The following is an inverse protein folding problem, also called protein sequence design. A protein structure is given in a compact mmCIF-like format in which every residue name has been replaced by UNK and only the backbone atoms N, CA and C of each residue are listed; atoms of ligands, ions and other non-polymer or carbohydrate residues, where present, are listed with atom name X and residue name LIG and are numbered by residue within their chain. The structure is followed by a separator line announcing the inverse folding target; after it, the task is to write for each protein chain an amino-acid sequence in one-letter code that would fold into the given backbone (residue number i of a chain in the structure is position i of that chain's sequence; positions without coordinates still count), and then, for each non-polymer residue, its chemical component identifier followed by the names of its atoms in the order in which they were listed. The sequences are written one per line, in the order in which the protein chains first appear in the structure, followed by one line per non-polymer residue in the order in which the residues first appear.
data_IF_413307973590
#
_entry.id   IF_413307973590
#
_cell.length_a   1.000
_cell.length_b   1.000
_cell.length_c   1.000
_cell.angle_alpha   90.00
_cell.angle_beta   90.00
_cell.angle_gamma   90.00
#
_symmetry.space_group_name_H-M   'P 1'
#
loop_
_entity.id
_entity.type
_entity.pdbx_description
1 polymer ?
#
# COMPACT_ATOMS: atom_id res chain seq x y z
N UNK A 1 9.08 46.32 -23.77
CA UNK A 1 8.00 45.99 -22.53
C UNK A 1 9.19 45.42 -21.62
N UNK A 2 8.70 46.38 -20.30
CA UNK A 2 9.40 46.24 -19.66
C UNK A 2 8.18 45.24 -18.35
N UNK A 3 8.49 44.08 -18.16
CA UNK A 3 8.35 43.29 -17.24
C UNK A 3 7.63 44.01 -16.03
N UNK A 4 6.45 43.81 -15.62
CA UNK A 4 5.33 44.04 -14.25
C UNK A 4 6.59 43.92 -13.11
N UNK A 5 6.86 44.79 -12.40
CA UNK A 5 7.98 43.78 -11.17
C UNK A 5 7.52 43.22 -10.19
N UNK A 6 6.16 43.34 -10.34
CA UNK A 6 5.16 43.02 -9.53
C UNK A 6 4.42 41.55 -9.30
N UNK A 7 5.09 40.84 -10.06
CA UNK A 7 4.73 39.24 -10.66
C UNK A 7 5.70 38.33 -9.86
N UNK A 8 6.03 38.58 -8.96
CA UNK A 8 7.38 37.74 -8.11
C UNK A 8 6.76 38.08 -6.68
N UNK A 9 6.01 38.48 -6.29
CA UNK A 9 5.23 38.54 -4.72
C UNK A 9 4.67 37.52 -4.17
N UNK A 10 5.40 35.99 -3.47
CA UNK A 10 4.41 34.97 -3.48
C UNK A 10 4.20 35.42 -1.93
N UNK A 11 2.34 35.59 -2.23
CA UNK A 11 1.71 35.72 -1.11
C UNK A 11 1.39 34.36 -0.40
N UNK A 12 1.00 34.85 1.24
CA UNK A 12 1.68 34.25 2.03
C UNK A 12 -0.22 32.49 2.20
N UNK A 13 -0.05 31.72 1.53
CA UNK A 13 -0.91 30.85 1.02
C UNK A 13 -1.92 30.81 2.37
N UNK A 14 -3.36 30.14 1.93
CA UNK A 14 -4.16 30.05 3.02
C UNK A 14 -3.66 28.91 4.00
N UNK A 15 -3.96 29.16 5.55
CA UNK A 15 -3.51 28.24 6.43
C UNK A 15 -4.62 27.07 6.56
N UNK A 16 -5.62 26.83 6.02
CA UNK A 16 -5.95 26.32 5.83
C UNK A 16 -6.57 25.40 4.22
N UNK A 17 -5.77 25.52 3.57
CA UNK A 17 -5.80 25.31 1.76
C UNK A 17 -5.12 23.77 1.63
N UNK A 18 -4.37 23.50 2.77
CA UNK A 18 -4.11 21.89 2.55
C UNK A 18 -5.00 20.71 2.78
N UNK A 19 -5.73 21.75 4.15
CA UNK A 19 -7.18 20.57 4.57
C UNK A 19 -8.53 20.54 3.29
N UNK A 20 -8.77 21.86 2.18
CA UNK A 20 -9.44 21.87 1.49
C UNK A 20 -8.98 21.24 0.23
N UNK A 21 -7.79 21.17 -0.18
CA UNK A 21 -7.34 20.63 -1.18
C UNK A 21 -6.97 19.11 -1.19
N UNK A 22 -6.68 18.56 -0.11
CA UNK A 22 -6.99 17.44 0.85
C UNK A 22 -8.07 16.90 0.13
N UNK A 23 -9.30 17.36 0.87
CA UNK A 23 -10.60 16.92 0.87
C UNK A 23 -11.52 17.05 -0.61
N UNK A 24 -11.32 18.18 -1.01
CA UNK A 24 -11.32 18.42 -2.66
C UNK A 24 -11.26 17.01 -3.63
N UNK A 25 -9.56 16.65 -3.50
CA UNK A 25 -8.94 15.99 -4.28
C UNK A 25 -9.49 14.30 -3.84
N UNK A 26 -9.64 14.01 -2.84
CA UNK A 26 -10.66 12.97 -2.08
C UNK A 26 -11.74 12.72 -2.29
N UNK A 27 -12.70 13.88 -2.67
CA UNK A 27 -14.30 13.70 -3.43
C UNK A 27 -14.27 13.34 -4.73
N UNK A 28 -13.08 14.11 -5.57
CA UNK A 28 -13.52 14.60 -6.51
C UNK A 28 -12.67 13.32 -7.70
N UNK A 29 -11.86 12.55 -6.99
CA UNK A 29 -10.91 11.66 -7.48
C UNK A 29 -10.75 10.58 -6.53
N UNK A 30 -10.04 10.63 -5.33
CA UNK A 30 -9.94 9.41 -4.74
C UNK A 30 -10.62 8.58 -4.29
N UNK A 31 -11.84 9.20 -3.84
CA UNK A 31 -13.16 8.20 -3.58
C UNK A 31 -13.25 7.64 -4.69
N UNK A 32 -13.31 7.59 -6.29
CA UNK A 32 -13.69 6.60 -7.18
C UNK A 32 -12.30 6.24 -7.59
N UNK A 33 -10.98 6.38 -7.41
CA UNK A 33 -9.94 5.92 -7.59
C UNK A 33 -10.10 4.73 -6.61
N UNK A 34 -10.18 4.39 -5.61
CA UNK A 34 -10.38 3.49 -4.39
C UNK A 34 -11.26 2.58 -4.62
N UNK A 35 -12.94 3.46 -5.25
CA UNK A 35 -13.88 2.35 -5.51
C UNK A 35 -13.44 1.13 -6.99
N UNK A 36 -12.23 1.93 -8.04
CA UNK A 36 -12.32 1.50 -9.03
C UNK A 36 -11.37 -0.34 -8.78
N UNK A 37 -10.98 0.00 -7.62
CA UNK A 37 -9.72 -1.27 -6.86
C UNK A 37 -10.42 -2.07 -6.09
N UNK A 38 -11.94 -1.42 -6.34
CA UNK A 38 -12.67 -3.01 -4.99
C UNK A 38 -12.82 -4.25 -6.20
N UNK A 39 -12.32 -5.50 -5.51
CA UNK A 39 -12.83 -7.02 -6.30
C UNK A 39 -13.73 -7.45 -6.56
N UNK A 40 -14.23 -8.02 -7.36
CA UNK A 40 -15.33 -8.85 -8.00
C UNK A 40 -15.42 -10.04 -6.41
N UNK A 41 -16.64 -9.67 -6.04
CA UNK A 41 -16.51 -10.49 -4.75
C UNK A 41 -16.98 -12.17 -5.66
N UNK A 42 -16.40 -13.27 -5.33
CA UNK A 42 -17.39 -14.62 -6.12
C UNK A 42 -17.19 -15.73 -4.72
N UNK A 43 -18.41 -16.12 -4.73
CA UNK A 43 -19.07 -17.11 -3.74
C UNK A 43 -18.71 -18.50 -5.18
N UNK A 44 -18.01 -19.28 -4.76
CA UNK A 44 -17.86 -20.20 -5.20
C UNK A 44 -18.32 -21.42 -5.29
N UNK A 45 -19.66 -21.35 -3.92
CA UNK A 45 -19.83 -22.79 -3.35
C UNK A 45 -21.83 -22.35 -3.79
N UNK A 46 -22.05 -20.87 -4.03
CA UNK A 46 -23.42 -20.45 -4.07
C UNK A 46 -23.75 -19.96 -5.67
N UNK A 47 -22.39 -19.70 -5.86
CA UNK A 47 -22.49 -19.22 -7.87
C UNK A 47 -23.10 -17.99 -7.64
N UNK A 48 -22.77 -17.09 -6.55
CA UNK A 48 -23.07 -15.65 -6.64
C UNK A 48 -21.95 -14.57 -6.55
N UNK A 49 -22.24 -13.91 -7.62
CA UNK A 49 -20.95 -12.53 -8.00
C UNK A 49 -21.23 -11.29 -7.15
N UNK A 50 -20.67 -10.58 -6.81
CA UNK A 50 -20.74 -8.98 -6.68
C UNK A 50 -19.85 -8.53 -7.01
N UNK A 51 -20.55 -7.23 -8.04
CA UNK A 51 -19.31 -6.52 -9.33
C UNK A 51 -20.04 -5.12 -8.75
N UNK A 52 -19.01 -4.42 -8.18
CA UNK A 52 -19.69 -2.72 -7.86
C UNK A 52 -19.16 -2.02 -9.20
N UNK A 53 -20.78 -1.53 -9.66
CA UNK A 53 -20.72 -0.54 -10.76
C UNK A 53 -19.70 1.23 -10.34
N UNK A 54 -18.72 1.41 -10.56
CA UNK A 54 -18.34 2.69 -9.84
C UNK A 54 -18.21 3.95 -10.97
N UNK A 55 -19.19 3.75 -12.16
CA UNK A 55 -19.06 4.54 -12.97
C UNK A 55 -21.00 5.32 -12.76
N UNK A 56 -21.74 4.94 -11.55
CA UNK A 56 -23.17 5.11 -11.35
C UNK A 56 -22.37 5.72 -9.50
N UNK A 57 -21.88 5.88 -9.44
CA UNK A 57 -21.27 6.04 -7.75
C UNK A 57 -22.08 7.64 -7.77
N UNK A 58 -22.57 8.00 -6.79
CA UNK A 58 -23.38 9.26 -6.37
C UNK A 58 -22.66 9.35 -4.59
N UNK A 59 -22.68 10.79 -4.81
CA UNK A 59 -22.69 11.66 -3.84
C UNK A 59 -23.68 12.18 -3.25
N UNK A 60 -24.57 11.78 -2.72
CA UNK A 60 -26.53 12.49 -2.11
C UNK A 60 -26.60 12.98 -0.92
N UNK A 61 -26.89 14.63 -0.97
CA UNK A 61 -27.19 15.10 0.31
C UNK A 61 -28.35 14.16 0.96
N UNK A 62 -27.58 14.13 1.98
CA UNK A 62 -28.96 13.43 2.93
C UNK A 62 -30.25 13.88 2.75
N UNK A 63 -30.87 12.84 1.52
CA UNK A 63 -32.83 12.97 1.95
C UNK A 63 -32.88 11.79 2.13
N UNK A 64 -33.63 11.16 3.56
CA UNK A 64 -33.93 9.83 3.77
C UNK A 64 -35.28 9.80 3.12
N UNK A 65 -34.68 8.61 1.69
CA UNK A 65 -36.47 7.94 1.51
C UNK A 65 -35.83 6.13 1.30
N UNK A 66 -36.34 5.25 2.34
CA UNK A 66 -36.76 4.13 1.94
C UNK A 66 -36.87 3.40 0.92
N UNK A 67 -36.69 2.53 -0.16
CA UNK A 67 -37.28 1.52 -1.50
C UNK A 67 -36.80 0.01 -0.89
N UNK A 68 -37.98 -0.59 -1.49
CA UNK A 68 -38.10 -1.44 -1.00
C UNK A 68 -37.20 -2.54 -2.10
N UNK A 69 -37.92 -4.07 -1.66
CA UNK A 69 -36.38 -4.88 -2.51
C UNK A 69 -37.68 -5.76 -3.30
N UNK A 70 -37.35 -6.36 -4.58
CA UNK A 70 -37.74 -7.00 -5.24
C UNK A 70 -36.87 -7.67 -6.18
N UNK A 71 -37.00 -9.24 -6.30
CA UNK A 71 -36.16 -10.77 -6.20
C UNK A 71 -35.67 -10.86 -8.28
N UNK A 72 -34.62 -11.25 -8.05
CA UNK A 72 -33.76 -11.77 -9.05
C UNK A 72 -33.16 -11.08 -10.10
N UNK A 73 -31.62 -11.26 -10.58
CA UNK A 73 -30.54 -10.50 -11.05
C UNK A 73 -31.17 -8.80 -10.48
N UNK A 74 -30.36 -8.19 -9.35
CA UNK A 74 -31.02 -6.87 -9.24
C UNK A 74 -29.70 -5.72 -9.30
N UNK A 75 -29.78 -5.36 -9.90
CA UNK A 75 -28.81 -3.85 -9.78
C UNK A 75 -29.27 -3.25 -8.88
N UNK A 76 -28.57 -2.73 -7.58
CA UNK A 76 -29.07 -2.24 -6.49
C UNK A 76 -28.32 -1.15 -5.63
N UNK A 77 -28.88 0.02 -5.72
CA UNK A 77 -28.07 0.75 -5.27
C UNK A 77 -28.19 0.96 -3.35
N UNK A 78 -26.88 0.65 -2.97
CA UNK A 78 -26.79 0.43 -1.70
C UNK A 78 -26.25 1.51 -1.26
N UNK A 79 -25.87 1.67 -0.08
CA UNK A 79 -25.74 2.75 0.66
C UNK A 79 -24.49 2.16 1.38
N UNK A 80 -22.80 2.72 0.78
CA UNK A 80 -21.68 2.24 1.49
C UNK A 80 -21.65 2.78 2.77
N UNK A 81 -21.63 3.82 2.77
CA UNK A 81 -21.47 5.05 3.71
C UNK A 81 -21.62 6.08 4.06
N UNK A 82 -21.71 6.94 5.03
CA UNK A 82 -21.35 8.30 5.00
C UNK A 82 -20.56 8.94 5.48
N UNK A 83 -19.98 9.87 4.34
CA UNK A 83 -18.69 10.88 4.62
C UNK A 83 -18.80 11.79 5.25
N UNK A 84 -18.29 12.66 6.68
CA UNK A 84 -18.65 14.07 6.53
C UNK A 84 -18.20 14.53 5.72
N UNK A 85 -18.84 16.21 6.07
CA UNK A 85 -18.49 17.38 4.72
C UNK A 85 -18.02 18.17 5.59
N UNK A 86 -16.74 18.77 5.15
CA UNK A 86 -15.71 19.61 5.62
C UNK A 86 -16.42 20.90 5.53
N UNK A 87 -16.74 21.98 6.69
CA UNK A 87 -16.77 23.57 5.92
C UNK A 87 -15.63 24.82 5.46
N UNK A 88 -16.22 25.67 5.57
CA UNK A 88 -15.35 26.54 5.06
C UNK A 88 -14.13 27.25 6.09
N UNK A 89 -14.27 26.49 7.40
CA UNK A 89 -13.27 26.45 8.19
C UNK A 89 -12.40 25.60 7.77
N UNK A 90 -12.28 24.67 7.70
CA UNK A 90 -11.42 23.40 7.36
C UNK A 90 -12.14 22.12 8.43
N UNK A 91 -13.20 22.20 9.45
CA UNK A 91 -13.91 21.41 10.03
C UNK A 91 -14.71 20.87 9.58
N UNK A 92 -14.98 19.04 10.17
CA UNK A 92 -16.04 18.22 9.83
C UNK A 92 -16.96 18.16 11.36
N UNK A 93 -18.13 18.38 11.09
CA UNK A 93 -19.45 17.96 12.10
C UNK A 93 -19.29 16.38 12.14
N UNK A 94 -19.12 16.36 13.63
CA UNK A 94 -18.90 14.33 13.83
C UNK A 94 -19.81 14.30 15.34
N UNK A 95 -21.15 13.22 15.08
CA UNK A 95 -21.81 13.08 15.94
C UNK A 95 -22.04 14.38 16.66
N UNK A 96 -22.78 15.70 16.13
CA UNK A 96 -22.21 17.40 16.71
C UNK A 96 -21.21 17.77 17.06
N UNK A 97 -20.34 17.09 17.39
CA UNK A 97 -19.08 17.92 17.59
C UNK A 97 -18.08 17.97 16.39
N UNK A 98 -17.46 19.35 16.35
CA UNK A 98 -16.18 19.96 15.43
C UNK A 98 -15.16 19.44 15.67
N UNK A 99 -14.43 19.00 14.67
CA UNK A 99 -13.43 17.70 13.87
C UNK A 99 -12.70 18.45 13.33
N UNK A 100 -11.16 18.34 13.26
CA UNK A 100 -10.28 18.52 12.55
C UNK A 100 -9.61 17.35 12.20
N UNK A 101 -8.89 17.14 10.67
CA UNK A 101 -8.10 15.80 10.51
C UNK A 101 -7.08 16.54 10.28
N UNK A 102 -6.33 15.97 10.83
CA UNK A 102 -4.36 16.13 11.67
C UNK A 102 -3.72 15.26 10.28
N UNK A 103 -3.15 16.17 9.39
CA UNK A 103 -2.41 15.94 8.53
C UNK A 103 -1.07 14.74 9.09
N UNK A 104 -0.65 13.75 8.38
CA UNK A 104 -0.02 12.93 8.89
C UNK A 104 1.71 12.92 8.18
N UNK A 105 2.78 12.78 8.69
CA UNK A 105 3.53 12.20 7.84
C UNK A 105 4.70 11.09 8.42
N UNK A 106 3.97 10.54 7.56
CA UNK A 106 4.38 8.87 7.20
C UNK A 106 5.52 8.33 6.21
N UNK A 107 6.27 7.38 6.38
CA UNK A 107 7.55 7.12 5.61
C UNK A 107 6.77 6.46 4.24
N UNK A 108 7.34 7.11 2.94
CA UNK A 108 6.82 6.95 1.93
C UNK A 108 7.11 5.04 1.53
N UNK A 109 6.22 4.53 0.41
CA UNK A 109 6.47 3.25 0.24
C UNK A 109 8.51 3.81 -0.60
N UNK A 110 8.85 2.30 -0.58
CA UNK A 110 9.87 2.51 -0.97
C UNK A 110 11.16 1.43 -0.10
N UNK A 111 12.51 1.70 -0.52
CA UNK A 111 13.44 1.07 0.13
C UNK A 111 14.76 1.89 1.21
N UNK A 112 14.60 1.40 2.12
CA UNK A 112 15.17 2.34 3.56
C UNK A 112 16.74 1.46 3.98
N UNK A 113 17.51 2.45 3.92
CA UNK A 113 19.16 1.40 4.70
C UNK A 113 19.49 1.83 5.64
N UNK A 114 19.60 1.41 6.64
CA UNK A 114 19.98 1.26 8.21
C UNK A 114 21.16 0.33 8.39
N UNK A 115 22.11 1.07 9.27
CA UNK A 115 23.48 0.57 9.87
C UNK A 115 23.36 0.65 11.54
N UNK A 116 23.00 -0.38 12.38
CA UNK A 116 23.37 -0.37 13.35
C UNK A 116 24.08 -1.40 13.82
N UNK A 117 24.69 -0.68 15.13
CA UNK A 117 25.49 -1.41 16.13
C UNK A 117 24.63 -2.61 16.62
N UNK A 118 24.90 -3.44 16.99
CA UNK A 118 24.34 -4.77 17.53
C UNK A 118 25.04 -4.61 19.07
N UNK A 119 24.72 -5.31 19.91
CA UNK A 119 24.69 -5.53 21.45
C UNK A 119 26.32 -5.64 21.56
N UNK A 120 26.95 -6.04 20.18
CA UNK A 120 28.61 -6.20 20.46
C UNK A 120 29.72 -5.75 19.76
N UNK A 121 29.04 -4.18 19.53
CA UNK A 121 29.55 -3.27 18.52
C UNK A 121 29.79 -3.68 17.25
N UNK A 122 28.82 -4.83 16.61
CA UNK A 122 29.46 -5.03 15.35
C UNK A 122 28.03 -4.91 14.46
N UNK A 123 28.59 -3.93 13.27
CA UNK A 123 28.11 -3.34 12.57
C UNK A 123 26.91 -4.43 11.73
N UNK A 124 25.55 -4.41 11.59
CA UNK A 124 24.53 -4.76 11.20
C UNK A 124 23.48 -3.94 10.52
N UNK A 125 23.40 -4.80 8.75
CA UNK A 125 22.75 -3.73 7.89
C UNK A 125 21.62 -4.20 7.81
N UNK A 126 20.48 -3.17 7.39
CA UNK A 126 19.30 -3.73 7.05
C UNK A 126 18.82 -2.90 5.78
N UNK A 127 18.38 -3.37 5.06
CA UNK A 127 17.24 -3.05 3.85
C UNK A 127 15.53 -3.05 4.21
N UNK A 128 15.04 -2.47 4.42
CA UNK A 128 13.24 -2.24 4.65
C UNK A 128 12.33 -1.77 3.38
N UNK A 129 11.90 -2.35 2.95
CA UNK A 129 10.68 -2.21 1.98
C UNK A 129 9.69 -1.86 2.28
N UNK A 130 8.76 -0.80 1.92
CA UNK A 130 8.16 0.01 2.87
C UNK A 130 6.70 -0.41 1.21
N UNK A 131 5.79 -0.79 1.59
CA UNK A 131 4.68 -0.62 0.43
C UNK A 131 3.65 -0.45 0.80
N UNK A 132 2.80 -0.11 -0.35
CA UNK A 132 1.69 1.26 -0.25
C UNK A 132 0.99 0.86 1.03
N UNK A 133 0.35 -0.41 1.13
CA UNK A 133 -0.49 -1.19 2.25
C UNK A 133 0.57 -1.71 3.09
N UNK A 134 1.31 -0.49 4.14
CA UNK A 134 1.86 -0.71 5.26
C UNK A 134 2.96 -1.91 4.92
N UNK A 135 2.72 -2.56 3.92
CA UNK A 135 3.78 -3.77 3.84
C UNK A 135 5.03 -4.12 3.87
N UNK A 136 5.79 -4.29 5.24
CA UNK A 136 7.10 -4.42 5.68
C UNK A 136 7.76 -5.55 5.28
N UNK A 137 9.30 -6.33 4.13
CA UNK A 137 10.04 -6.69 4.18
C UNK A 137 11.23 -6.30 4.51
N UNK A 138 12.17 -7.00 5.33
CA UNK A 138 13.37 -7.01 5.64
C UNK A 138 14.53 -7.86 5.11
N UNK A 139 15.28 -7.15 4.53
CA UNK A 139 16.75 -8.20 4.27
C UNK A 139 18.28 -7.87 5.30
N UNK A 140 18.29 -8.48 5.72
CA UNK A 140 19.77 -7.60 7.24
C UNK A 140 20.66 -9.07 6.75
N UNK A 141 22.29 -8.38 6.78
CA UNK A 141 23.50 -8.75 6.55
C UNK A 141 23.83 -8.83 8.09
N UNK A 142 23.99 -10.19 8.08
CA UNK A 142 24.44 -10.42 9.47
C UNK A 142 26.24 -10.51 9.60
N UNK A 143 26.86 -10.55 10.83
CA UNK A 143 28.52 -10.42 10.92
C UNK A 143 29.50 -11.60 10.02
N UNK A 144 28.48 -12.96 9.81
CA UNK A 144 28.91 -14.21 8.68
C UNK A 144 29.08 -13.65 7.31
N UNK A 145 28.32 -12.59 6.71
CA UNK A 145 27.74 -11.92 5.59
C UNK A 145 27.05 -12.73 5.39
N UNK A 146 26.06 -13.47 5.83
CA UNK A 146 24.86 -14.31 5.72
C UNK A 146 23.40 -13.40 5.11
N UNK A 147 23.21 -13.14 4.24
CA UNK A 147 21.85 -12.54 3.95
C UNK A 147 20.59 -13.53 4.79
N UNK A 148 19.63 -12.47 5.82
CA UNK A 148 18.06 -12.86 6.32
C UNK A 148 17.39 -12.26 5.55
N UNK A 149 16.85 -13.03 5.42
CA UNK A 149 14.86 -12.12 4.85
C UNK A 149 14.19 -12.48 6.31
N UNK A 150 13.43 -11.31 6.81
CA UNK A 150 12.84 -11.65 8.06
C UNK A 150 11.54 -11.71 7.56
N UNK A 151 10.94 -12.89 7.76
CA UNK A 151 9.62 -13.22 7.62
C UNK A 151 8.95 -13.16 9.14
N UNK A 152 8.47 -12.71 10.27
CA UNK A 152 8.09 -12.55 11.46
C UNK A 152 9.03 -13.63 12.70
N UNK A 153 10.13 -14.70 12.17
CA UNK A 153 10.22 -15.70 12.74
C UNK A 153 11.70 -16.38 11.99
N UNK A 154 12.97 -16.08 12.36
CA UNK A 154 14.37 -16.63 11.61
C UNK A 154 13.95 -18.03 11.67
N UNK A 155 13.60 -18.93 10.51
CA UNK A 155 14.43 -20.26 9.66
C UNK A 155 15.00 -20.55 8.93
N UNK A 156 15.88 -21.32 8.59
CA UNK A 156 16.86 -22.00 8.01
C UNK A 156 16.01 -22.53 7.04
N UNK A 157 16.18 -22.22 6.03
CA UNK A 157 14.87 -23.35 4.47
C UNK A 157 16.61 -23.96 3.93
N UNK A 158 16.29 -25.08 3.77
CA UNK A 158 17.37 -26.11 2.80
C UNK A 158 16.71 -25.93 1.14
N UNK A 159 16.01 -25.78 1.25
CA UNK A 159 14.88 -26.33 -0.46
C UNK A 159 14.03 -24.97 -0.65
N UNK A 160 13.89 -24.50 -2.31
CA UNK A 160 13.13 -23.71 -2.27
C UNK A 160 11.62 -24.11 -2.26
N UNK A 161 11.12 -25.51 -2.48
CA UNK A 161 9.53 -25.90 -1.99
C UNK A 161 9.19 -25.66 -0.69
N UNK A 162 10.43 -26.01 0.59
CA UNK A 162 10.38 -25.70 1.51
C UNK A 162 10.48 -24.25 2.34
N UNK A 163 10.99 -23.45 1.43
CA UNK A 163 10.81 -22.11 1.53
C UNK A 163 9.45 -21.57 1.22
N UNK A 164 9.27 -21.78 0.65
CA UNK A 164 7.66 -21.71 -0.16
C UNK A 164 6.71 -21.76 0.65
N UNK A 165 6.64 -23.00 1.31
CA UNK A 165 5.46 -23.40 1.85
C UNK A 165 5.75 -23.43 3.74
N UNK A 166 6.97 -23.15 4.09
CA UNK A 166 7.18 -21.84 5.43
C UNK A 166 6.49 -20.35 5.04
N UNK A 167 7.41 -19.70 4.38
CA UNK A 167 6.02 -18.41 3.41
C UNK A 167 4.39 -18.60 3.78
N UNK A 168 3.74 -19.82 3.10
CA UNK A 168 2.91 -20.56 2.82
C UNK A 168 2.19 -20.52 4.15
N UNK A 169 2.69 -21.46 5.27
CA UNK A 169 1.96 -21.59 6.81
C UNK A 169 2.29 -20.73 7.64
N UNK A 170 3.00 -19.27 7.29
CA UNK A 170 2.55 -18.66 8.18
C UNK A 170 1.95 -17.09 7.94
N UNK A 171 1.38 -17.09 7.03
CA UNK A 171 0.85 -16.13 6.21
C UNK A 171 -0.77 -16.83 6.14
N UNK A 172 -0.71 -18.32 5.85
CA UNK A 172 -2.54 -18.62 5.90
C UNK A 172 -3.04 -19.25 7.03
N UNK A 173 -2.26 -18.76 8.12
CA UNK A 173 -2.70 -19.44 9.79
C UNK A 173 -3.45 -20.70 9.75
N UNK A 174 -2.86 -21.50 8.42
CA UNK A 174 -3.42 -23.20 8.40
C UNK A 174 -3.02 -23.94 9.20
N UNK A 175 -3.49 -24.85 9.90
CA UNK A 175 -3.21 -26.06 10.74
C UNK A 175 -2.77 -26.89 10.07
N UNK A 176 -2.05 -28.03 10.36
CA UNK A 176 -1.54 -28.96 9.10
C UNK A 176 -0.17 -28.81 8.38
N UNK A 177 0.07 -29.31 7.66
CA UNK A 177 1.33 -29.66 7.26
C UNK A 177 1.25 -30.22 5.62
N UNK A 178 1.20 -28.43 4.93
CA UNK A 178 1.11 -28.16 3.75
C UNK A 178 2.01 -29.06 2.92
N UNK A 179 1.41 -29.61 1.64
CA UNK A 179 2.37 -30.33 0.97
C UNK A 179 2.39 -29.10 -0.37
N UNK A 180 3.91 -29.37 -0.99
CA UNK A 180 3.80 -28.41 -2.15
C UNK A 180 2.85 -28.64 -3.32
N UNK A 181 2.66 -27.64 -3.88
CA UNK A 181 1.52 -27.74 -5.16
C UNK A 181 2.15 -26.62 -5.88
N UNK A 182 1.49 -26.58 -6.93
CA UNK A 182 1.24 -25.85 -8.08
C UNK A 182 0.37 -24.56 -7.76
N UNK A 183 -1.18 -25.16 -7.18
CA UNK A 183 -1.99 -24.28 -7.11
C UNK A 183 -2.16 -23.54 -5.93
N UNK A 184 -1.30 -24.02 -4.67
CA UNK A 184 -0.32 -23.53 -3.32
C UNK A 184 0.07 -22.24 -3.73
N UNK A 185 1.16 -22.67 -4.87
CA UNK A 185 1.68 -21.35 -5.41
C UNK A 185 1.39 -19.86 -6.12
N UNK A 186 -0.09 -20.34 -7.31
CA UNK A 186 -0.92 -20.01 -7.29
C UNK A 186 -1.79 -18.89 -6.62
N UNK A 187 -2.06 -19.56 -5.60
CA UNK A 187 -3.10 -18.90 -4.00
C UNK A 187 -2.13 -18.17 -3.28
N UNK A 188 -0.68 -18.33 -3.16
CA UNK A 188 -0.21 -17.29 -2.41
C UNK A 188 0.53 -16.36 -3.64
N UNK A 189 0.59 -16.16 -4.70
CA UNK A 189 0.86 -15.41 -5.50
C UNK A 189 -0.56 -14.30 -5.53
N UNK A 190 -1.87 -15.13 -5.81
CA UNK A 190 -2.83 -14.29 -5.62
C UNK A 190 -3.31 -13.30 -4.31
N UNK A 191 -3.20 -14.00 -3.31
CA UNK A 191 -3.69 -13.63 -2.02
C UNK A 191 -2.36 -12.68 -1.44
N UNK A 192 -1.64 -13.38 -1.28
CA UNK A 192 0.10 -12.46 -0.61
C UNK A 192 0.24 -11.50 -1.43
N UNK A 193 1.27 -11.29 -2.89
CA UNK A 193 1.62 -10.35 -3.67
C UNK A 193 0.81 -9.70 -4.16
N UNK A 194 -0.17 -9.72 -4.31
CA UNK A 194 -1.11 -8.59 -5.27
C UNK A 194 -1.47 -7.61 -3.75
N UNK A 195 -1.76 -7.76 -2.59
CA UNK A 195 -2.52 -6.86 -1.92
C UNK A 195 -0.69 -6.22 -0.29
N UNK A 196 0.43 -7.11 -0.53
CA UNK A 196 1.36 -6.64 0.45
C UNK A 196 2.73 -6.36 -0.09
N UNK A 197 2.63 -6.53 -1.73
CA UNK A 197 3.90 -5.87 -2.09
C UNK A 197 3.53 -5.27 -3.34
N UNK A 198 2.48 -4.40 -3.28
CA UNK A 198 2.05 -3.02 -4.02
C UNK A 198 2.95 -2.16 -3.77
N UNK A 199 4.13 -1.24 -4.67
CA UNK A 199 4.95 -0.18 -4.31
C UNK A 199 4.13 1.19 -4.50
N UNK A 200 2.98 0.67 -5.26
CA UNK A 200 2.17 2.40 -6.28
C UNK A 200 3.29 2.75 -7.02
N UNK A 201 2.79 4.06 -7.49
CA UNK A 201 3.43 4.61 -8.23
C UNK A 201 4.54 5.48 -7.95
N UNK A 202 4.29 5.45 -6.67
CA UNK A 202 5.53 6.88 -5.29
C UNK A 202 6.83 5.53 -4.90
N UNK A 203 6.28 4.50 -4.76
CA UNK A 203 7.32 3.69 -4.46
C UNK A 203 8.21 3.13 -5.27
N UNK A 204 7.76 2.37 -6.52
CA UNK A 204 8.16 2.37 -7.64
C UNK A 204 9.23 3.50 -8.03
N UNK A 205 8.77 4.81 -8.21
CA UNK A 205 9.98 5.92 -8.48
C UNK A 205 10.64 5.81 -7.38
N UNK A 206 10.56 5.89 -6.12
CA UNK A 206 11.53 5.60 -4.91
C UNK A 206 12.84 4.64 -5.22
N UNK A 207 12.28 3.53 -5.49
CA UNK A 207 12.75 2.33 -5.61
C UNK A 207 13.56 2.07 -6.80
N UNK A 208 13.58 2.69 -8.07
CA UNK A 208 13.98 3.08 -9.36
C UNK A 208 15.16 4.01 -8.54
N UNK A 209 14.89 5.32 -8.17
CA UNK A 209 15.93 6.28 -8.13
C UNK A 209 17.02 5.64 -6.99
N UNK A 210 16.90 4.90 -5.96
CA UNK A 210 17.67 4.39 -5.04
C UNK A 210 18.50 3.14 -5.36
N UNK A 211 18.11 2.43 -6.14
CA UNK A 211 18.44 1.46 -6.59
C UNK A 211 19.05 1.37 -7.77
N UNK A 212 18.74 2.51 -8.64
CA UNK A 212 19.28 2.89 -10.13
C UNK A 212 18.71 1.94 -11.03
N UNK A 213 17.11 1.79 -10.89
CA UNK A 213 16.72 0.72 -11.86
C UNK A 213 15.98 1.62 -12.74
N UNK A 214 15.60 1.13 -13.99
CA UNK A 214 15.13 1.53 -15.45
C UNK A 214 14.19 0.56 -15.34
N UNK A 215 13.20 0.62 -14.43
CA UNK A 215 11.63 -0.17 -14.37
C UNK A 215 10.60 0.97 -14.53
N UNK A 216 9.86 0.82 -15.64
CA UNK A 216 8.62 1.40 -15.77
C UNK A 216 8.31 1.71 -14.84
N UNK A 217 7.34 3.09 -14.78
CA UNK A 217 6.74 3.39 -13.11
C UNK A 217 5.16 2.51 -13.48
N UNK A 218 4.63 2.15 -14.50
CA UNK A 218 3.20 1.69 -14.19
C UNK A 218 3.40 0.12 -13.49
N UNK A 219 4.91 -0.21 -13.38
CA UNK A 219 4.87 -1.71 -12.55
C UNK A 219 4.48 -1.18 -11.11
N UNK A 220 3.64 -1.21 -10.79
CA UNK A 220 3.36 -0.92 -8.79
C UNK A 220 3.75 -2.29 -8.06
N UNK A 221 4.13 -3.48 -8.79
CA UNK A 221 4.38 -4.38 -8.17
C UNK A 221 5.52 -4.70 -7.64
N UNK A 222 5.72 -5.06 -6.39
CA UNK A 222 8.12 -5.60 -6.34
C UNK A 222 8.17 -6.69 -7.13
N UNK A 223 9.14 -6.66 -7.82
CA UNK A 223 10.05 -7.10 -8.57
C UNK A 223 10.69 -8.13 -7.87
N UNK A 224 11.02 -9.49 -8.44
CA UNK A 224 12.14 -10.50 -8.13
C UNK A 224 13.50 -9.57 -8.31
N UNK A 225 13.04 -8.77 -9.58
CA UNK A 225 14.70 -7.76 -9.89
C UNK A 225 15.03 -6.32 -9.19
N UNK A 226 13.86 -6.35 -8.32
CA UNK A 226 13.86 -5.30 -6.98
C UNK A 226 14.47 -5.60 -5.71
N UNK A 227 14.37 -6.93 -5.44
CA UNK A 227 14.75 -7.81 -4.58
C UNK A 227 16.67 -8.29 -4.30
N UNK A 228 17.09 -9.01 -5.59
CA UNK A 228 18.16 -8.42 -5.96
C UNK A 228 19.07 -7.16 -5.82
N UNK A 229 18.51 -6.39 -6.64
CA UNK A 229 18.82 -4.98 -6.32
C UNK A 229 19.38 -4.51 -4.90
N UNK A 230 18.25 -4.90 -3.71
CA UNK A 230 18.06 -4.76 -2.90
C UNK A 230 19.21 -5.14 -2.26
N UNK A 231 19.72 -6.81 -2.19
CA UNK A 231 20.71 -7.44 -2.06
C UNK A 231 21.98 -6.98 -2.54
N UNK A 232 22.06 -6.89 -3.51
CA UNK A 232 23.20 -6.20 -3.88
C UNK A 232 23.82 -4.84 -3.41
N UNK A 233 23.12 -4.03 -3.38
CA UNK A 233 23.41 -2.61 -2.35
C UNK A 233 23.74 -2.72 -1.09
N UNK A 234 22.80 -4.03 -0.50
CA UNK A 234 23.01 -4.33 1.04
C UNK A 234 24.26 -4.76 1.16
N UNK A 235 24.81 -5.87 0.08
CA UNK A 235 26.50 -6.47 0.04
C UNK A 235 27.51 -5.10 0.16
N UNK A 236 26.78 -4.34 -0.75
CA UNK A 236 27.88 -3.01 -1.23
C UNK A 236 27.97 -1.99 0.07
N UNK A 237 27.06 -1.58 0.93
CA UNK A 237 26.69 -0.80 2.20
C UNK A 237 27.53 -1.45 3.08
N UNK A 238 27.42 -3.44 3.37
CA UNK A 238 28.86 -4.13 4.18
C UNK A 238 29.92 -4.04 3.66
N UNK A 239 30.51 -4.13 2.73
CA UNK A 239 31.67 -4.29 2.04
C UNK A 239 32.28 -2.66 1.22
N UNK A 240 32.11 -1.66 1.64
CA UNK A 240 32.41 -0.60 0.74
C UNK A 240 32.39 -0.60 -0.27
N UNK A 241 31.33 -0.89 -1.20
CA UNK A 241 31.67 -0.73 -2.45
C UNK A 241 30.19 -0.27 -3.30
#
# INVERSE_FOLDING_TARGET
MLGDPNEAMSTIPGFNQIQFEGFCRFIDQGLTEELYKFPKIEDTYYEIEFQLFVERYQLVEPVIKERNVVKDMQEQTILIGNIPLMNSLGTSIVNGIYRIVINQILQSPGIYYRSELDHNGISVYTGTIISDWEGRSELEIDRKARIWARVREKKKVGSKENAILQLYQQFACVGGDPVFSESLCKELQKKFFQQRCELGRIGRRNMNRRLNLDIPQNNTFLLPRDILAVADHLIGLKFGK
#
